data_IF_394811177455
#
_entry.id   IF_394811177455
#
_cell.length_a   1.000
_cell.length_b   1.000
_cell.length_c   1.000
_cell.angle_alpha   90.00
_cell.angle_beta   90.00
_cell.angle_gamma   90.00
#
_symmetry.space_group_name_H-M   'P 1'
#
loop_
_entity.id
_entity.type
_entity.pdbx_description
1 polymer ?
#
# COMPACT_ATOMS: atom_id res chain seq x y z
N UNK A 1 -17.64 13.46 22.35
CA UNK A 1 -17.51 12.77 21.17
C UNK A 1 -15.84 12.54 20.53
N UNK A 2 -15.25 11.43 20.97
CA UNK A 2 -13.71 11.84 20.66
C UNK A 2 -13.48 11.14 19.24
N UNK A 3 -13.56 12.42 18.06
CA UNK A 3 -13.58 11.78 16.72
C UNK A 3 -12.00 10.86 16.51
N UNK A 4 -12.61 9.35 16.06
CA UNK A 4 -11.37 8.55 15.52
C UNK A 4 -11.04 8.56 14.17
N UNK A 5 -9.62 9.23 14.12
CA UNK A 5 -9.05 9.23 13.08
C UNK A 5 -7.69 8.12 12.56
N UNK A 6 -8.64 7.55 11.18
CA UNK A 6 -7.78 6.50 10.99
C UNK A 6 -6.65 6.76 9.92
N UNK A 7 -5.54 5.90 9.65
CA UNK A 7 -4.46 5.56 8.75
C UNK A 7 -4.22 4.52 8.36
N UNK A 8 -4.39 4.27 6.70
CA UNK A 8 -4.21 3.59 6.07
C UNK A 8 -3.22 3.44 4.91
N UNK A 9 -1.67 3.49 5.63
CA UNK A 9 -0.66 3.52 4.65
C UNK A 9 -0.45 2.62 3.56
N UNK A 10 -0.03 1.89 2.28
CA UNK A 10 0.08 1.68 1.56
C UNK A 10 0.69 2.61 0.12
N UNK A 11 1.50 1.55 -1.00
CA UNK A 11 1.89 1.84 -2.21
C UNK A 11 0.97 2.54 -2.56
N UNK A 12 -0.63 1.68 -2.75
CA UNK A 12 -1.54 1.47 -3.80
C UNK A 12 -1.24 1.57 -5.32
N UNK A 13 -0.53 0.50 -5.67
CA UNK A 13 -0.07 0.33 -7.41
C UNK A 13 -0.98 -0.57 -7.47
N UNK A 14 -1.48 -0.47 -8.90
CA UNK A 14 -2.01 -0.93 -9.88
C UNK A 14 -3.34 -1.27 -8.78
N UNK A 15 -3.90 -0.12 -8.67
CA UNK A 15 -5.35 -0.06 -7.93
C UNK A 15 -5.82 -1.02 -7.63
N UNK A 16 -6.69 -1.68 -6.97
CA UNK A 16 -7.81 -3.23 -7.64
C UNK A 16 -8.57 -3.04 -6.03
N UNK A 17 -9.66 -4.33 -6.15
CA UNK A 17 -10.24 -4.66 -5.45
C UNK A 17 -10.14 -4.53 -3.84
N UNK A 18 -8.94 -5.47 -3.88
CA UNK A 18 -8.20 -5.77 -2.28
C UNK A 18 -7.94 -4.16 -1.74
N UNK A 19 -7.13 -3.41 -2.44
CA UNK A 19 -7.22 -2.52 -1.86
C UNK A 19 -8.46 -1.24 -2.00
N UNK A 20 -9.38 -0.90 -2.54
CA UNK A 20 -10.58 -0.78 -2.50
C UNK A 20 -11.33 -1.48 -0.75
N UNK A 21 -11.05 -2.64 -0.91
CA UNK A 21 -11.76 -3.62 0.13
C UNK A 21 -11.18 -2.88 1.88
N UNK A 22 -9.55 -3.08 1.91
CA UNK A 22 -9.05 -2.19 3.20
C UNK A 22 -9.81 -0.52 3.74
N UNK A 23 -9.46 0.01 2.71
CA UNK A 23 -10.42 1.31 2.40
C UNK A 23 -11.78 1.27 3.21
N UNK A 24 -12.57 0.46 2.28
CA UNK A 24 -13.72 0.05 2.83
C UNK A 24 -13.89 0.29 4.74
N UNK A 25 -13.56 -1.10 4.91
CA UNK A 25 -13.64 -1.69 6.35
C UNK A 25 -12.43 -0.94 7.27
N UNK A 26 -11.60 -0.27 6.80
CA UNK A 26 -11.04 1.11 7.64
C UNK A 26 -11.91 2.04 7.91
N UNK A 27 -12.32 2.79 6.72
CA UNK A 27 -13.49 3.83 7.19
C UNK A 27 -14.87 3.25 8.32
N UNK A 28 -14.67 2.33 8.25
CA UNK A 28 -15.93 1.90 8.87
C UNK A 28 -15.37 1.70 10.19
N UNK A 29 -14.47 1.78 10.87
CA UNK A 29 -13.94 1.74 12.14
C UNK A 29 -13.24 3.22 12.44
N UNK A 30 -13.66 4.01 11.62
CA UNK A 30 -13.28 5.45 12.03
C UNK A 30 -14.12 6.36 11.52
N UNK A 31 -13.94 7.63 12.08
CA UNK A 31 -14.87 8.57 11.73
C UNK A 31 -14.19 9.62 10.27
N UNK A 32 -12.95 9.44 10.69
CA UNK A 32 -12.18 10.04 9.67
C UNK A 32 -10.79 8.80 8.97
N UNK A 33 -10.61 8.82 7.97
CA UNK A 33 -9.65 7.98 7.09
C UNK A 33 -8.94 9.23 5.93
N UNK A 34 -7.59 8.80 6.75
CA UNK A 34 -6.19 9.53 5.54
C UNK A 34 -5.61 8.61 4.98
N UNK A 35 -5.61 7.97 3.92
CA UNK A 35 -4.68 6.83 3.24
C UNK A 35 -3.23 7.51 3.28
N UNK A 36 -2.24 6.80 3.10
CA UNK A 36 -0.79 7.17 3.38
C UNK A 36 -0.36 6.65 2.22
N UNK A 37 -0.10 7.52 1.13
CA UNK A 37 0.49 7.31 -0.11
C UNK A 37 1.72 7.03 -0.16
N UNK A 38 2.86 5.84 -0.24
CA UNK A 38 4.19 5.78 -0.55
C UNK A 38 4.78 6.35 -1.17
N UNK A 39 5.91 6.93 -1.37
CA UNK A 39 6.10 7.81 -2.69
C UNK A 39 7.03 7.11 -3.41
N UNK A 40 7.47 7.14 -4.78
CA UNK A 40 8.03 5.85 -5.39
C UNK A 40 9.76 6.03 -4.65
N UNK A 41 10.24 7.10 -4.37
CA UNK A 41 11.80 6.56 -3.51
C UNK A 41 11.49 5.76 -2.81
N UNK A 42 10.56 6.10 -1.48
CA UNK A 42 10.13 4.93 -0.35
C UNK A 42 10.04 3.56 -0.88
N UNK A 43 9.26 3.30 -1.87
CA UNK A 43 8.87 1.81 -2.62
C UNK A 43 9.80 1.68 -3.02
N UNK A 44 10.83 2.43 -3.79
CA UNK A 44 12.44 1.74 -4.45
C UNK A 44 12.81 1.33 -3.37
N UNK A 45 13.18 2.02 -1.96
CA UNK A 45 13.84 1.68 -1.31
C UNK A 45 13.29 0.37 -0.65
N UNK A 46 12.13 0.26 -0.25
CA UNK A 46 11.57 -0.65 0.50
C UNK A 46 11.88 -2.01 -0.19
N UNK A 47 11.14 -2.29 -1.53
CA UNK A 47 11.19 -3.00 -2.14
C UNK A 47 12.13 -3.68 -3.14
N UNK A 48 12.87 -2.52 -3.63
CA UNK A 48 13.95 -2.82 -4.52
C UNK A 48 13.30 -2.71 -6.08
N UNK A 49 12.27 -2.10 -6.17
CA UNK A 49 11.72 -1.61 -7.52
C UNK A 49 10.54 -0.70 -7.42
N UNK A 50 10.61 0.30 -8.26
CA UNK A 50 9.73 1.65 -8.12
C UNK A 50 8.25 1.30 -8.78
N UNK A 51 7.20 1.63 -8.06
CA UNK A 51 5.55 1.41 -8.55
C UNK A 51 5.87 1.67 -10.11
N UNK A 52 5.01 0.82 -10.29
CA UNK A 52 4.12 0.74 -12.21
C UNK A 52 3.46 2.28 -12.47
N UNK A 53 2.72 2.37 -11.89
CA UNK A 53 1.71 3.44 -11.81
C UNK A 53 2.60 4.70 -10.91
N UNK A 54 3.10 6.27 -11.57
CA UNK A 54 3.88 7.07 -10.31
C UNK A 54 3.06 7.68 -9.54
N UNK A 55 3.59 8.20 -8.31
CA UNK A 55 3.11 8.95 -7.68
C UNK A 55 1.64 10.01 -7.53
N UNK A 56 2.05 10.34 -8.73
CA UNK A 56 1.21 11.50 -8.72
C UNK A 56 -0.30 10.97 -8.87
N UNK A 57 -0.45 9.98 -9.72
CA UNK A 57 -1.74 9.17 -10.37
C UNK A 57 -1.75 8.20 -9.14
N UNK A 58 -1.55 7.52 -8.59
CA UNK A 58 -1.56 6.77 -7.23
C UNK A 58 -2.25 7.76 -6.02
N UNK A 59 -1.62 9.00 -5.59
CA UNK A 59 -2.07 9.65 -5.02
C UNK A 59 -3.78 10.23 -6.00
N UNK A 60 -3.93 10.60 -7.05
CA UNK A 60 -5.24 11.12 -7.54
C UNK A 60 -6.05 9.95 -7.35
N UNK A 61 -5.97 8.66 -7.72
CA UNK A 61 -6.76 7.43 -7.59
C UNK A 61 -7.31 7.82 -6.29
N UNK A 62 -6.21 7.33 -5.33
CA UNK A 62 -6.78 6.88 -3.54
C UNK A 62 -7.71 8.23 -3.35
N UNK A 63 -6.99 9.02 -3.87
CA UNK A 63 -7.67 10.75 -3.18
C UNK A 63 -9.68 10.75 -3.60
N UNK A 64 -9.70 9.75 -4.49
CA UNK A 64 -11.26 9.89 -5.25
C UNK A 64 -11.78 8.71 -4.76
N UNK A 65 -11.41 7.65 -4.16
CA UNK A 65 -11.68 6.40 -3.16
C UNK A 65 -12.67 7.69 -2.22
N UNK A 66 -14.37 6.97 -2.45
CA UNK A 66 -15.11 7.34 -1.85
C UNK A 66 -15.83 7.39 -0.29
N UNK A 67 -14.31 6.30 0.54
CA UNK A 67 -13.61 6.22 1.83
C UNK A 67 -13.05 6.77 2.22
N UNK A 68 -12.40 7.19 1.22
CA UNK A 68 -10.67 8.70 1.89
C UNK A 68 -11.15 9.98 2.28
N UNK A 69 -11.23 9.79 3.51
CA UNK A 69 -11.50 11.68 3.78
C UNK A 69 -10.04 12.55 2.82
N UNK A 70 -9.23 11.83 3.27
CA UNK A 70 -8.01 12.80 2.95
C UNK A 70 -6.89 11.69 2.50
N UNK A 71 -5.97 11.94 1.32
CA UNK A 71 -4.68 11.61 1.09
C UNK A 71 -3.42 12.18 1.56
N UNK A 72 -2.58 11.49 2.04
CA UNK A 72 -1.28 12.21 2.66
C UNK A 72 0.16 11.35 1.87
N UNK A 73 1.09 11.75 1.40
CA UNK A 73 2.49 11.25 0.59
C UNK A 73 3.61 10.96 1.75
N UNK A 74 3.35 9.35 1.85
CA UNK A 74 4.70 9.32 2.82
C UNK A 74 6.21 9.26 2.52
N UNK A 75 6.67 10.30 2.62
CA UNK A 75 8.20 10.36 2.41
C UNK A 75 9.46 9.85 3.48
N UNK A 76 9.10 9.17 4.55
CA UNK A 76 10.24 8.66 4.92
C UNK A 76 9.26 7.43 5.81
N UNK A 77 10.37 6.61 6.11
CA UNK A 77 10.15 5.25 6.52
C UNK A 77 9.76 4.68 7.76
N UNK A 78 10.09 5.89 8.62
CA UNK A 78 9.64 5.80 10.30
C UNK A 78 8.05 6.28 10.37
N UNK A 79 7.37 5.35 10.76
CA UNK A 79 5.68 5.76 10.90
C UNK A 79 5.39 6.37 12.00
N UNK A 80 6.39 6.51 13.18
CA UNK A 80 6.34 7.70 13.97
C UNK A 80 6.39 9.38 13.90
N UNK A 81 7.37 9.16 12.69
CA UNK A 81 7.55 10.38 12.01
C UNK A 81 6.08 11.04 11.28
N UNK A 82 5.79 10.15 10.37
CA UNK A 82 4.26 10.34 9.52
C UNK A 82 3.64 10.98 10.72
N UNK A 83 3.27 10.18 12.04
CA UNK A 83 1.84 10.01 13.27
C UNK A 83 2.48 11.36 13.80
N UNK A 84 3.79 12.02 13.46
CA UNK A 84 3.67 13.71 13.94
C UNK A 84 2.96 14.46 13.22
N UNK A 85 2.55 14.31 11.69
CA UNK A 85 2.31 15.06 10.69
C UNK A 85 0.72 14.81 11.04
N UNK A 86 0.41 13.89 10.77
CA UNK A 86 -0.75 13.13 10.59
C UNK A 86 -2.06 13.30 12.19
N UNK A 87 -1.35 12.66 13.09
CA UNK A 87 -1.95 12.48 14.58
C UNK A 87 -2.80 11.70 14.32
N UNK A 88 -3.05 10.53 14.07
CA UNK A 88 -4.31 9.22 13.85
C UNK A 88 -4.31 8.69 15.01
N UNK A 89 -5.35 7.88 15.63
CA UNK A 89 -5.46 6.93 16.59
C UNK A 89 -5.41 5.12 16.42
N UNK A 90 -5.93 5.08 15.08
CA UNK A 90 -5.58 3.73 14.74
C UNK A 90 -4.94 3.80 13.58
N UNK A 91 -3.92 2.86 13.20
CA UNK A 91 -3.15 2.01 12.00
C UNK A 91 -3.46 0.69 11.64
N UNK A 92 -3.94 0.61 10.15
CA UNK A 92 -4.57 -0.10 9.65
C UNK A 92 -3.39 -0.80 8.87
N UNK A 93 -3.21 -2.04 8.57
CA UNK A 93 -2.23 -3.00 7.84
C UNK A 93 -2.87 -4.21 7.10
N UNK A 94 -2.48 -4.50 6.24
CA UNK A 94 -2.71 -6.16 6.11
C UNK A 94 -2.33 -7.15 6.91
N UNK A 95 -2.60 -8.04 7.16
CA UNK A 95 -2.44 -9.12 7.88
C UNK A 95 -0.86 -9.91 7.75
N UNK A 96 -0.49 -9.79 6.56
CA UNK A 96 0.47 -10.26 6.42
C UNK A 96 1.90 -9.69 7.45
N UNK A 97 1.75 -8.86 7.95
CA UNK A 97 2.77 -8.18 9.50
C UNK A 97 2.18 -8.45 10.58
N UNK A 98 1.17 -9.22 11.15
CA UNK A 98 0.56 -9.64 12.02
C UNK A 98 1.63 -10.63 12.23
N UNK A 99 2.28 -11.17 13.70
CA UNK A 99 2.77 -12.19 14.19
C UNK A 99 4.68 -11.91 14.01
N UNK A 100 4.77 -11.02 12.93
CA UNK A 100 6.21 -10.64 12.27
C UNK A 100 6.86 -9.82 12.84
N UNK A 101 7.96 -9.65 13.16
CA UNK A 101 9.17 -9.00 13.47
C UNK A 101 8.57 -7.25 13.30
N UNK A 102 8.64 -6.76 12.16
CA UNK A 102 8.42 -5.72 11.47
C UNK A 102 6.94 -5.53 12.32
N UNK A 103 5.70 -6.01 12.26
CA UNK A 103 4.48 -5.87 12.94
C UNK A 103 4.66 -6.01 14.23
N UNK A 104 5.66 -6.74 14.99
CA UNK A 104 5.60 -6.63 16.70
C UNK A 104 6.31 -4.89 16.58
N UNK A 105 7.41 -5.03 16.03
CA UNK A 105 7.86 -3.53 16.24
C UNK A 105 7.24 -2.54 16.08
N UNK A 106 6.16 -2.42 14.82
CA UNK A 106 4.90 -1.33 15.04
C UNK A 106 4.01 -1.36 16.05
N UNK A 107 3.45 -2.03 16.34
CA UNK A 107 2.81 -2.00 17.59
C UNK A 107 3.81 -1.81 18.81
N UNK A 108 5.08 -1.64 19.02
CA UNK A 108 5.46 -1.52 20.21
C UNK A 108 5.58 0.08 20.30
N UNK A 109 6.03 0.62 18.91
CA UNK A 109 6.65 1.99 18.92
C UNK A 109 5.18 2.74 19.07
N UNK A 110 4.16 2.35 18.35
CA UNK A 110 2.91 2.89 18.82
C UNK A 110 1.80 2.32 19.58
N UNK A 111 2.31 1.71 20.52
CA UNK A 111 1.81 1.47 22.05
C UNK A 111 2.26 3.03 23.47
N UNK A 112 3.52 3.28 22.91
CA UNK A 112 4.10 4.83 23.36
C UNK A 112 3.40 5.83 22.96
N UNK A 113 2.47 5.85 22.03
CA UNK A 113 1.41 6.87 21.62
C UNK A 113 0.00 6.79 21.61
N UNK A 114 -0.21 5.87 21.88
CA UNK A 114 -1.70 5.31 22.02
C UNK A 114 -2.33 5.14 20.56
N UNK A 115 -1.76 4.83 20.31
CA UNK A 115 -2.53 4.20 18.50
C UNK A 115 -2.53 2.53 18.59
N UNK A 116 -3.53 2.38 18.35
CA UNK A 116 -4.22 0.79 18.22
C UNK A 116 -3.46 0.67 16.59
N UNK A 117 -2.98 -0.72 16.45
CA UNK A 117 -3.03 -1.13 15.46
C UNK A 117 -3.85 -2.59 14.82
N UNK A 118 -4.36 -2.04 13.89
CA UNK A 118 -6.13 -3.20 13.30
C UNK A 118 -5.47 -3.78 12.26
N UNK A 119 -4.92 -5.35 12.12
CA UNK A 119 -4.94 -5.98 10.81
C UNK A 119 -5.65 -6.60 10.19
N UNK A 120 -6.20 -6.64 8.95
CA UNK A 120 -7.24 -6.73 8.36
C UNK A 120 -6.52 -8.39 6.95
N UNK A 121 -7.43 -9.00 7.32
CA UNK A 121 -6.87 -10.86 6.28
C UNK A 121 -7.44 -10.53 4.88
N UNK A 122 -6.68 -10.89 3.67
CA UNK A 122 -6.60 -10.57 2.53
C UNK A 122 -8.02 -11.44 2.08
N UNK A 123 -8.77 -10.67 1.43
CA UNK A 123 -10.25 -11.29 1.41
C UNK A 123 -10.29 -11.69 -0.57
N UNK A 124 -9.46 -11.22 -1.14
CA UNK A 124 -9.75 -11.30 -2.79
C UNK A 124 -8.35 -11.58 -3.56
N UNK A 125 -8.55 -12.53 -4.82
CA UNK A 125 -7.50 -13.03 -5.62
C UNK A 125 -6.24 -12.29 -5.91
N UNK A 126 -6.57 -11.29 -6.39
CA UNK A 126 -6.21 -9.92 -6.92
C UNK A 126 -5.17 -9.11 -6.46
N UNK A 127 -4.13 -9.30 -6.64
CA UNK A 127 -2.82 -8.56 -5.96
C UNK A 127 -1.83 -7.48 -6.87
N UNK A 128 -1.26 -6.77 -5.95
CA UNK A 128 -0.56 -6.03 -7.26
C UNK A 128 0.64 -6.53 -7.97
N UNK A 129 0.89 -7.41 -7.27
CA UNK A 129 2.28 -8.40 -7.40
C UNK A 129 2.07 -9.39 -8.31
N UNK A 130 0.43 -9.92 -8.45
CA UNK A 130 0.42 -10.92 -9.60
C UNK A 130 0.05 -10.06 -10.96
N UNK A 131 -0.54 -9.12 -10.62
CA UNK A 131 -0.94 -7.86 -12.10
C UNK A 131 0.90 -7.19 -12.21
N UNK A 132 1.53 -7.32 -11.86
CA UNK A 132 3.00 -6.48 -12.19
C UNK A 132 3.63 -7.91 -12.64
N UNK A 133 3.29 -9.02 -12.16
CA UNK A 133 4.14 -10.49 -12.68
C UNK A 133 3.30 -10.23 -14.04
N UNK A 134 1.90 -9.80 -14.69
CA UNK A 134 1.50 -10.55 -15.99
C UNK A 134 2.08 -9.47 -16.71
N UNK A 135 2.44 -8.19 -15.97
CA UNK A 135 2.82 -6.75 -17.14
C UNK A 135 3.97 -7.41 -17.25
N UNK A 136 4.56 -7.86 -16.65
CA UNK A 136 6.72 -8.51 -16.87
C UNK A 136 6.42 -9.41 -17.91
N UNK A 137 5.74 -10.19 -18.30
CA UNK A 137 5.19 -11.34 -18.93
C UNK A 137 5.16 -10.83 -21.04
N UNK A 138 3.99 -9.71 -20.45
CA UNK A 138 3.80 -9.14 -21.52
C UNK A 138 4.61 -8.06 -22.19
N UNK A 139 5.83 -7.37 -21.36
CA UNK A 139 6.64 -6.36 -21.71
C UNK A 139 8.15 -7.55 -22.27
N UNK A 140 7.95 -8.57 -21.88
CA UNK A 140 9.24 -9.50 -22.28
C UNK A 140 9.37 -9.76 -24.05
N UNK A 141 10.79 -9.03 -24.04
CA UNK A 141 11.30 -9.12 -25.63
C UNK A 141 10.79 -10.28 -25.88
N UNK A 142 9.99 -10.40 -27.64
CA UNK A 142 10.12 -11.94 -28.19
C UNK A 142 11.45 -11.84 -28.61
N UNK A 143 11.73 -13.46 -28.27
CA UNK A 143 12.83 -13.47 -28.86
C UNK A 143 12.58 -14.19 -29.81
N UNK A 144 13.31 -13.58 -30.89
CA UNK A 144 13.38 -13.79 -32.34
C UNK A 144 13.41 -15.36 -32.25
N UNK A 145 12.23 -16.20 -33.37
CA UNK A 145 13.18 -17.28 -33.12
C UNK A 145 13.41 -17.78 -34.31
N UNK A 146 14.80 -18.25 -33.98
CA UNK A 146 16.07 -19.06 -34.39
C UNK A 146 15.14 -20.04 -35.94
N UNK A 147 14.82 -19.41 -36.89
CA UNK A 147 14.56 -20.05 -38.08
C UNK A 147 15.77 -21.76 -38.00
N UNK A 148 14.96 -22.26 -38.23
CA UNK A 148 16.36 -23.20 -38.54
C UNK A 148 16.76 -22.90 -39.76
N UNK A 149 18.37 -22.87 -39.69
CA UNK A 149 18.72 -22.61 -41.43
C UNK A 149 18.23 -23.81 -41.93
N UNK A 150 17.61 -23.42 -43.56
CA UNK A 150 17.75 -24.81 -44.11
C UNK A 150 19.81 -25.46 -44.75
N UNK A 151 20.23 -26.11 -43.80
CA UNK A 151 20.95 -26.38 -44.51
C UNK A 151 20.42 -27.18 -46.14
N UNK A 152 21.03 -26.69 -47.14
CA UNK A 152 21.54 -27.46 -47.90
C UNK A 152 22.56 -28.42 -48.07
#
# INVERSE_FOLDING_TARGET
>A
MSHRVGYAPGVYDLFHVGHLNILRHARSQCDYLVAGVVSDEMAQLAKGRSPVVPLVERLEIVRSVRFVDAAFVETVPDKLETWQQVRFDVLFKGDDWRGTDKGRRLERDFATVGVEIVYFPYTVHTSSTQLRKALDVLTEPVQPSVRPSEAL
#
